data_IF_937937720756
#
_entry.id   IF_937937720756
#
_cell.length_a   1.000
_cell.length_b   1.000
_cell.length_c   1.000
_cell.angle_alpha   90.00
_cell.angle_beta   90.00
_cell.angle_gamma   90.00
#
_symmetry.space_group_name_H-M   'P 1'
#
loop_
_entity.id
_entity.type
_entity.pdbx_description
1 polymer ?
#
# COMPACT_ATOMS: atom_id res chain seq x y z
N UNK A 1 31.74 44.53 -35.51
CA UNK A 1 30.88 44.22 -34.15
C UNK A 1 30.47 42.56 -34.49
N UNK A 2 31.27 41.82 -34.35
CA UNK A 2 30.83 40.16 -34.87
C UNK A 2 32.34 39.15 -34.50
N UNK A 3 32.81 39.79 -34.27
CA UNK A 3 33.64 39.05 -33.79
C UNK A 3 33.97 38.44 -32.28
N UNK A 4 33.64 39.22 -31.09
CA UNK A 4 33.09 39.23 -29.57
C UNK A 4 31.80 38.44 -28.82
N UNK A 5 31.15 38.77 -30.35
CA UNK A 5 29.93 37.71 -29.92
C UNK A 5 30.44 36.25 -30.10
N UNK A 6 30.75 35.83 -30.52
CA UNK A 6 30.82 34.65 -30.92
C UNK A 6 31.70 34.26 -29.98
N UNK A 7 32.59 34.62 -29.39
CA UNK A 7 33.34 34.35 -28.25
C UNK A 7 33.13 33.74 -26.95
N UNK A 8 31.74 35.10 -26.40
CA UNK A 8 30.69 35.09 -25.66
C UNK A 8 30.28 33.99 -25.42
N UNK A 9 29.13 33.52 -26.77
CA UNK A 9 28.87 32.00 -26.72
C UNK A 9 29.54 30.41 -26.82
N UNK A 10 30.49 30.81 -27.07
CA UNK A 10 31.57 29.48 -26.89
C UNK A 10 31.92 29.48 -25.53
N UNK A 11 31.92 30.74 -24.73
CA UNK A 11 32.38 30.54 -23.53
C UNK A 11 30.79 30.06 -22.43
N UNK A 12 29.87 30.44 -23.22
CA UNK A 12 28.62 30.19 -22.80
C UNK A 12 28.19 28.71 -23.02
N UNK A 13 29.16 27.55 -23.70
CA UNK A 13 29.48 26.28 -24.09
C UNK A 13 29.98 25.22 -23.33
N UNK A 14 30.79 26.02 -22.20
CA UNK A 14 31.73 25.60 -21.32
C UNK A 14 31.30 25.60 -20.40
N UNK A 15 29.46 25.37 -19.96
CA UNK A 15 28.66 24.42 -19.07
C UNK A 15 29.14 23.35 -18.75
N UNK A 16 30.17 23.05 -17.95
CA UNK A 16 30.46 21.30 -17.95
C UNK A 16 28.85 20.94 -17.38
N UNK A 17 28.74 19.90 -18.38
CA UNK A 17 27.34 19.37 -17.81
C UNK A 17 28.29 17.90 -16.76
N UNK A 18 27.74 17.84 -15.67
CA UNK A 18 28.25 17.34 -14.74
C UNK A 18 27.77 15.94 -15.08
N UNK A 19 28.00 15.34 -16.15
CA UNK A 19 27.88 14.16 -16.94
C UNK A 19 28.47 13.60 -16.15
N UNK A 20 27.34 12.66 -14.82
CA UNK A 20 28.11 11.55 -14.33
C UNK A 20 28.61 10.47 -15.10
N UNK A 21 30.16 10.06 -15.38
CA UNK A 21 30.79 9.55 -15.81
C UNK A 21 30.49 8.14 -15.29
N UNK A 22 30.38 6.76 -16.13
CA UNK A 22 30.47 5.34 -15.48
C UNK A 22 31.48 4.74 -14.78
N UNK A 23 32.65 5.74 -15.00
CA UNK A 23 34.29 5.47 -14.57
C UNK A 23 33.76 5.49 -12.96
N UNK A 24 33.27 7.01 -12.45
CA UNK A 24 33.23 7.18 -11.17
C UNK A 24 31.96 5.94 -10.47
N UNK A 25 31.18 5.96 -10.89
CA UNK A 25 30.26 4.99 -10.92
C UNK A 25 30.79 3.22 -10.72
N UNK A 26 31.66 3.42 -11.24
CA UNK A 26 32.54 1.76 -11.24
C UNK A 26 33.72 2.17 -9.95
N UNK A 27 34.12 2.94 -9.85
CA UNK A 27 34.78 3.35 -8.79
C UNK A 27 34.29 3.15 -7.67
N UNK A 28 33.16 3.75 -7.66
CA UNK A 28 32.39 3.94 -6.03
C UNK A 28 31.95 2.36 -5.92
N UNK A 29 31.19 1.46 -6.71
CA UNK A 29 30.96 0.40 -6.51
C UNK A 29 32.28 -0.53 -6.33
N UNK A 30 33.06 -0.13 -6.48
CA UNK A 30 34.65 -0.83 -6.05
C UNK A 30 34.72 -0.96 -4.57
N UNK A 31 34.73 0.65 -4.24
CA UNK A 31 35.55 0.74 -3.34
C UNK A 31 34.42 0.75 -2.15
N UNK A 32 33.21 0.85 -2.22
CA UNK A 32 31.92 0.55 -0.90
C UNK A 32 31.23 -0.53 -1.29
N UNK A 33 31.32 -0.96 -2.08
CA UNK A 33 30.05 -2.20 -2.07
C UNK A 33 30.63 -3.20 -2.28
N UNK A 34 31.87 -3.45 -2.78
CA UNK A 34 32.51 -4.61 -3.12
C UNK A 34 32.37 -5.74 -2.28
N UNK A 35 32.48 -5.29 -1.05
CA UNK A 35 33.09 -5.94 0.35
C UNK A 35 31.77 -5.65 0.92
N UNK A 36 30.77 -5.25 1.19
CA UNK A 36 29.41 -5.41 2.04
C UNK A 36 29.28 -6.28 2.26
N UNK A 37 28.68 -6.53 3.42
CA UNK A 37 28.23 -7.78 4.07
C UNK A 37 26.60 -7.63 4.40
N UNK A 38 26.06 -8.31 3.47
CA UNK A 38 24.33 -7.79 3.51
C UNK A 38 23.67 -8.52 4.52
N UNK A 39 24.21 -9.38 5.51
CA UNK A 39 23.78 -10.45 6.30
C UNK A 39 23.84 -10.32 7.89
N UNK A 40 25.08 -8.86 7.66
CA UNK A 40 24.87 -8.37 9.12
C UNK A 40 24.21 -7.00 9.35
N UNK A 41 23.59 -6.78 10.20
CA UNK A 41 22.85 -5.59 10.18
C UNK A 41 23.37 -4.09 10.42
N UNK A 42 22.93 -3.76 9.71
CA UNK A 42 23.91 -2.15 8.84
C UNK A 42 23.61 -1.29 10.18
N UNK A 43 24.42 -0.94 11.11
CA UNK A 43 24.43 -0.36 12.86
C UNK A 43 25.45 -0.48 13.04
N UNK A 44 26.32 1.12 13.29
CA UNK A 44 27.13 1.21 13.87
C UNK A 44 27.63 0.67 15.31
N UNK A 45 26.23 0.53 16.53
CA UNK A 45 26.49 0.30 17.11
C UNK A 45 25.22 -0.94 17.31
N UNK A 46 26.32 -1.66 17.58
CA UNK A 46 25.67 -3.30 17.76
C UNK A 46 24.05 -3.46 19.20
N UNK A 47 24.83 -2.54 20.21
CA UNK A 47 23.38 -2.56 21.36
C UNK A 47 22.56 -1.80 20.86
N UNK A 48 22.13 -1.10 19.75
CA UNK A 48 21.29 -0.15 19.70
C UNK A 48 20.13 -0.83 18.56
N UNK A 49 18.36 -0.41 18.74
CA UNK A 49 17.87 -0.73 17.51
C UNK A 49 17.78 -0.27 16.36
N UNK A 50 18.25 -0.76 14.55
CA UNK A 50 18.21 0.15 13.69
C UNK A 50 16.80 0.51 13.79
N UNK A 51 16.24 1.58 13.39
CA UNK A 51 15.71 2.43 12.65
C UNK A 51 15.17 2.31 11.46
N UNK A 52 13.54 2.08 11.14
CA UNK A 52 12.90 1.92 9.55
C UNK A 52 12.23 2.43 9.71
N UNK A 53 12.32 4.00 8.84
CA UNK A 53 10.85 4.79 8.77
C UNK A 53 10.34 4.25 7.34
N UNK A 54 9.27 4.00 7.72
CA UNK A 54 8.08 3.83 6.42
C UNK A 54 6.98 4.73 6.19
N UNK A 55 6.43 4.46 5.19
CA UNK A 55 5.51 5.35 4.60
C UNK A 55 5.12 4.61 3.35
N UNK A 56 3.60 4.65 3.40
CA UNK A 56 2.46 3.84 2.73
C UNK A 56 1.93 5.09 1.79
N UNK A 57 1.85 4.12 0.50
CA UNK A 57 1.24 4.86 -0.54
C UNK A 57 0.29 3.84 -0.89
N UNK A 58 -1.28 4.35 -0.83
CA UNK A 58 -2.58 4.07 -1.66
C UNK A 58 -2.64 4.14 -2.89
N UNK A 59 -2.87 3.39 -3.77
CA UNK A 59 -2.83 3.50 -5.00
C UNK A 59 -4.41 2.97 -5.49
N UNK A 60 -4.55 1.81 -5.56
CA UNK A 60 -6.12 1.84 -5.79
C UNK A 60 -6.46 0.13 -4.58
N UNK A 61 -7.75 0.59 -4.31
CA UNK A 61 -8.66 -0.88 -4.15
C UNK A 61 -8.99 -1.96 -4.85
N UNK A 62 -8.53 -2.91 -4.93
CA UNK A 62 -8.54 -3.50 -6.15
C UNK A 62 -9.78 -4.32 -5.93
N UNK A 63 -9.96 -5.33 -4.39
CA UNK A 63 -10.85 -5.86 -4.06
C UNK A 63 -11.35 -5.14 -2.47
N UNK A 64 -12.43 -5.99 -2.38
CA UNK A 64 -13.14 -6.01 -0.96
C UNK A 64 -13.83 -7.00 -1.08
N UNK A 65 -13.93 -8.26 -0.14
CA UNK A 65 -15.13 -8.91 -0.18
C UNK A 65 -15.71 -9.18 1.37
N UNK A 66 -16.46 -9.20 1.27
CA UNK A 66 -17.41 -8.85 2.61
C UNK A 66 -17.57 -9.88 3.38
N UNK A 67 -17.80 -11.29 2.52
CA UNK A 67 -18.08 -12.79 2.98
C UNK A 67 -17.15 -13.38 3.25
N UNK A 68 -15.88 -13.45 2.16
CA UNK A 68 -14.94 -13.38 3.08
C UNK A 68 -14.09 -12.59 3.91
N UNK A 69 -14.24 -11.64 4.09
CA UNK A 69 -13.86 -10.72 5.22
C UNK A 69 -12.20 -10.33 4.56
N UNK A 70 -12.07 -9.84 3.44
CA UNK A 70 -10.93 -10.13 2.64
C UNK A 70 -10.67 -8.11 2.20
N UNK A 71 -9.67 -7.64 2.24
CA UNK A 71 -9.51 -6.29 1.24
C UNK A 71 -8.20 -6.97 0.30
N UNK A 72 -7.81 -6.65 -1.36
CA UNK A 72 -6.96 -6.45 -1.42
C UNK A 72 -6.57 -4.93 -2.75
N UNK A 73 -5.91 -4.47 -1.97
CA UNK A 73 -5.59 -2.97 -2.32
C UNK A 73 -4.25 -3.02 -3.22
N UNK A 74 -3.74 -2.08 -4.31
CA UNK A 74 -2.77 -1.65 -5.11
C UNK A 74 -2.03 -1.07 -4.42
N UNK A 75 -0.64 -0.90 -3.63
CA UNK A 75 0.19 0.25 -2.93
C UNK A 75 1.62 -0.08 -3.41
N UNK A 76 2.33 1.10 -2.58
CA UNK A 76 3.61 1.25 -2.34
C UNK A 76 3.97 1.26 -1.24
N UNK A 77 5.24 0.73 -0.37
CA UNK A 77 5.30 0.64 0.82
C UNK A 77 7.42 1.64 0.72
N UNK A 78 7.57 2.80 1.29
CA UNK A 78 8.83 3.19 1.00
C UNK A 78 9.43 2.31 2.63
N UNK A 79 10.79 2.26 2.62
CA UNK A 79 11.51 1.82 3.50
C UNK A 79 12.64 2.37 3.62
N UNK A 80 12.84 3.37 4.78
CA UNK A 80 14.26 4.35 4.86
C UNK A 80 14.60 3.50 6.27
N UNK A 81 15.80 3.70 6.07
CA UNK A 81 17.34 3.32 7.01
C UNK A 81 18.87 4.07 6.52
N UNK A 82 19.41 4.28 7.92
CA UNK A 82 21.05 4.60 7.87
C UNK A 82 21.51 3.17 7.54
N UNK A 83 22.42 2.98 6.77
CA UNK A 83 23.13 1.88 6.43
C UNK A 83 25.14 2.38 7.22
N UNK A 84 25.09 2.05 8.38
CA UNK A 84 26.50 2.54 9.03
C UNK A 84 27.70 2.03 8.12
N UNK A 85 27.67 0.85 7.35
CA UNK A 85 28.64 0.43 6.84
C UNK A 85 29.02 0.86 5.29
N UNK A 86 27.93 1.71 4.53
CA UNK A 86 28.10 2.61 3.54
C UNK A 86 28.02 4.16 3.60
N UNK A 87 29.06 4.65 2.95
CA UNK A 87 29.16 5.96 3.02
C UNK A 87 30.51 6.49 1.94
N UNK A 88 30.42 7.73 1.65
CA UNK A 88 31.71 8.20 1.06
C UNK A 88 31.47 9.57 0.34
N UNK A 89 32.48 10.03 0.23
CA UNK A 89 32.85 11.58 -0.64
C UNK A 89 32.19 11.27 -1.63
N UNK A 90 30.83 12.41 -2.33
CA UNK A 90 30.80 12.73 -3.27
C UNK A 90 32.09 13.41 -4.41
N UNK A 91 32.69 14.08 -3.87
CA UNK A 91 34.07 14.81 -4.38
C UNK A 91 34.68 14.10 -5.09
N UNK A 92 35.29 12.82 -4.55
CA UNK A 92 35.70 11.87 -5.11
C UNK A 92 34.95 11.06 -6.17
N UNK A 93 33.77 10.77 -6.10
CA UNK A 93 33.15 10.15 -7.77
C UNK A 93 32.57 11.12 -8.47
N UNK A 94 33.06 12.62 -8.44
CA UNK A 94 32.37 13.30 -9.42
C UNK A 94 31.45 14.19 -9.23
N UNK A 95 30.82 14.12 -7.92
CA UNK A 95 29.78 14.84 -7.32
C UNK A 95 28.70 13.80 -7.18
N UNK A 96 28.92 12.58 -6.71
CA UNK A 96 28.03 11.97 -6.93
C UNK A 96 27.51 11.60 -5.28
N UNK A 97 26.14 12.31 -4.93
CA UNK A 97 25.20 12.36 -4.07
C UNK A 97 24.78 10.98 -3.75
N UNK A 98 24.36 10.28 -4.81
CA UNK A 98 23.72 9.40 -4.70
C UNK A 98 24.07 8.01 -5.59
N UNK A 99 24.00 6.89 -5.64
CA UNK A 99 23.71 5.87 -6.50
C UNK A 99 22.24 4.77 -6.77
N UNK A 100 22.27 3.98 -7.56
CA UNK A 100 20.93 2.85 -7.10
C UNK A 100 21.38 1.30 -7.54
N UNK A 101 21.13 0.64 -6.66
CA UNK A 101 21.72 -0.51 -6.77
C UNK A 101 20.32 -1.29 -6.85
N UNK A 102 20.57 -3.07 -7.52
CA UNK A 102 20.14 -4.20 -6.86
C UNK A 102 19.70 -3.93 -5.39
N UNK A 103 18.73 -4.21 -4.57
CA UNK A 103 18.31 -4.58 -2.92
C UNK A 103 18.68 -5.83 -3.17
N UNK A 104 19.45 -6.62 -3.72
CA UNK A 104 19.91 -8.00 -3.43
C UNK A 104 21.22 -8.17 -3.04
N UNK A 105 21.81 -6.86 -3.26
CA UNK A 105 23.29 -6.39 -3.27
C UNK A 105 23.82 -6.00 -1.73
N UNK A 106 22.53 -5.66 -0.72
CA UNK A 106 22.40 -5.03 0.43
C UNK A 106 21.96 -5.48 1.33
N UNK A 107 22.11 -5.46 2.75
CA UNK A 107 20.88 -5.78 3.79
C UNK A 107 19.61 -4.75 3.05
N UNK A 108 18.74 -5.75 3.76
CA UNK A 108 17.04 -5.31 3.53
C UNK A 108 16.00 -5.49 4.77
N UNK A 109 15.21 -4.88 5.07
CA UNK A 109 14.70 -5.15 5.88
C UNK A 109 13.55 -6.32 5.96
N UNK A 110 13.30 -6.83 7.19
CA UNK A 110 12.68 -8.33 6.63
C UNK A 110 11.00 -7.70 7.05
N UNK A 111 10.39 -7.44 6.31
CA UNK A 111 9.09 -6.80 7.12
C UNK A 111 8.22 -7.24 6.13
N UNK A 112 7.30 -7.69 6.91
CA UNK A 112 6.24 -8.93 6.54
C UNK A 112 4.64 -8.80 6.86
N UNK A 113 4.00 -8.80 5.83
CA UNK A 113 2.39 -8.55 6.69
C UNK A 113 2.07 -9.63 7.44
N UNK A 114 1.26 -9.67 8.57
CA UNK A 114 1.35 -10.96 9.23
C UNK A 114 -0.35 -10.87 9.44
N UNK A 115 -1.02 -10.34 8.58
CA UNK A 115 -2.38 -10.70 8.68
C UNK A 115 -3.10 -10.92 7.10
N UNK A 116 -2.28 -11.37 6.58
CA UNK A 116 -2.21 -11.33 4.88
C UNK A 116 -3.38 -13.13 4.33
N UNK A 117 -3.89 -12.67 3.58
CA UNK A 117 -4.67 -14.21 2.89
C UNK A 117 -3.94 -15.10 2.56
N UNK A 118 -3.51 -14.82 1.44
CA UNK A 118 -2.88 -16.07 0.35
C UNK A 118 -1.51 -16.33 0.99
N UNK A 119 -0.25 -15.73 1.01
CA UNK A 119 1.40 -16.55 1.72
C UNK A 119 1.51 -15.10 2.54
N UNK A 120 1.98 -15.77 3.83
CA UNK A 120 2.90 -15.24 4.80
C UNK A 120 4.29 -15.08 4.18
N UNK A 121 4.29 -13.69 3.85
CA UNK A 121 5.53 -13.15 3.21
C UNK A 121 6.26 -11.88 2.75
N UNK A 122 6.93 -11.34 2.52
CA UNK A 122 7.23 -10.07 2.45
C UNK A 122 6.00 -9.65 1.67
N UNK A 123 6.01 -8.12 1.52
CA UNK A 123 5.03 -7.02 0.42
C UNK A 123 4.89 -7.81 -0.74
N UNK A 124 3.42 -8.93 -1.24
CA UNK A 124 3.54 -9.49 -2.33
C UNK A 124 3.67 -8.55 -3.55
N UNK A 125 5.25 -8.64 -4.18
CA UNK A 125 5.90 -7.81 -4.82
C UNK A 125 7.35 -8.13 -5.47
N UNK A 126 7.76 -7.36 -6.52
CA UNK A 126 9.28 -8.07 -6.62
C UNK A 126 10.15 -7.01 -5.44
N UNK A 127 10.75 -8.44 -4.48
CA UNK A 127 11.47 -7.94 -3.70
C UNK A 127 12.72 -7.45 -4.19
N UNK A 128 13.11 -7.39 -5.53
CA UNK A 128 14.55 -7.63 -6.30
C UNK A 128 14.23 -6.25 -6.75
N UNK A 129 13.54 -5.12 -6.39
CA UNK A 129 13.88 -3.58 -6.69
C UNK A 129 14.50 -3.19 -6.53
N UNK A 130 15.08 -1.47 -7.31
CA UNK A 130 16.08 -1.00 -7.08
C UNK A 130 15.89 -0.25 -5.98
N UNK A 131 16.78 0.14 -4.76
CA UNK A 131 17.17 0.70 -3.93
C UNK A 131 18.13 1.94 -4.14
N UNK A 132 17.75 3.22 -3.35
CA UNK A 132 18.51 4.47 -3.68
C UNK A 132 19.51 4.56 -2.36
N UNK A 133 20.49 4.97 -2.36
CA UNK A 133 21.57 5.03 -1.48
C UNK A 133 21.83 6.40 -1.46
N UNK A 134 22.10 7.14 -0.78
CA UNK A 134 22.72 8.39 -0.23
C UNK A 134 24.27 8.61 0.10
N UNK A 135 24.96 9.52 -0.05
CA UNK A 135 26.34 9.39 0.10
C UNK A 135 26.87 9.49 1.74
N UNK A 136 25.47 9.83 2.83
CA UNK A 136 26.03 9.89 4.01
C UNK A 136 25.08 8.49 4.67
N UNK A 137 24.97 7.13 3.75
CA UNK A 137 24.30 5.69 4.03
C UNK A 137 22.81 5.96 4.48
N UNK A 138 22.57 7.21 4.13
CA UNK A 138 20.75 7.02 4.18
C UNK A 138 20.20 5.89 2.75
N UNK A 139 19.42 5.23 2.65
CA UNK A 139 19.08 4.48 2.14
C UNK A 139 17.87 4.53 2.00
N UNK A 140 16.89 3.84 0.54
CA UNK A 140 15.30 4.14 0.13
C UNK A 140 15.14 3.32 -1.10
N UNK A 141 14.32 2.19 0.08
CA UNK A 141 13.78 0.71 -0.93
C UNK A 141 12.19 1.11 -0.78
N UNK A 142 12.20 1.12 -2.26
CA UNK A 142 10.43 1.35 -2.47
C UNK A 142 9.87 -0.10 -2.84
N UNK A 143 9.24 -0.65 -2.28
CA UNK A 143 8.18 -1.90 -2.39
C UNK A 143 6.96 -1.30 -2.80
N UNK A 144 6.77 -1.93 -4.20
CA UNK A 144 5.47 -1.82 -5.10
C UNK A 144 5.05 -3.19 -4.75
N UNK A 145 3.33 -3.49 -4.77
CA UNK A 145 2.44 -4.74 -4.60
C UNK A 145 1.28 -4.52 -4.60
N UNK A 146 0.91 -5.87 -4.60
CA UNK A 146 -0.46 -6.25 -4.09
C UNK A 146 -0.35 -6.38 -2.82
N UNK A 147 -1.43 -6.16 -2.18
CA UNK A 147 -1.23 -6.52 -0.46
C UNK A 147 -2.64 -6.90 -0.48
N UNK A 148 -2.96 -8.14 0.32
CA UNK A 148 -4.30 -8.62 0.34
C UNK A 148 -4.42 -9.16 1.67
N UNK A 149 -5.19 -8.69 2.77
CA UNK A 149 -5.04 -8.89 4.52
C UNK A 149 -6.78 -9.05 4.48
N UNK A 150 -6.59 -9.96 5.71
CA UNK A 150 -7.95 -10.20 6.31
C UNK A 150 -8.25 -9.16 6.72
N UNK A 151 -10.01 -8.45 6.97
CA UNK A 151 -10.31 -7.47 7.31
C UNK A 151 -11.88 -7.53 7.75
N UNK A 152 -11.92 -7.25 9.20
CA UNK A 152 -13.73 -7.70 9.61
C UNK A 152 -14.49 -6.55 8.99
N UNK A 153 -15.92 -7.41 9.07
CA UNK A 153 -16.80 -6.51 8.25
C UNK A 153 -17.65 -6.16 9.08
N UNK A 154 -18.67 -5.17 9.13
CA UNK A 154 -19.29 -4.85 9.43
C UNK A 154 -20.81 -3.94 8.54
N UNK A 155 -21.76 -4.93 8.31
CA UNK A 155 -22.63 -5.10 7.39
C UNK A 155 -23.98 -4.20 7.91
N UNK A 156 -23.91 -4.00 9.51
CA UNK A 156 -24.92 -3.14 9.92
C UNK A 156 -25.70 -2.55 9.52
N UNK A 157 -25.04 -1.39 8.43
CA UNK A 157 -25.64 0.32 7.92
C UNK A 157 -25.62 -0.25 6.57
N UNK A 158 -25.54 -1.45 5.87
CA UNK A 158 -25.97 -1.69 4.53
C UNK A 158 -26.70 -0.87 3.24
N UNK A 159 -26.70 -0.22 2.58
CA UNK A 159 -25.50 0.08 1.85
C UNK A 159 -24.92 1.26 2.26
N UNK A 160 -25.44 2.16 3.37
CA UNK A 160 -24.60 3.23 3.50
C UNK A 160 -23.25 2.89 4.68
N UNK A 161 -23.17 1.57 4.55
CA UNK A 161 -21.63 1.11 5.38
C UNK A 161 -20.31 1.47 4.92
N UNK A 162 -19.26 1.30 6.00
CA UNK A 162 -18.15 1.90 5.94
C UNK A 162 -17.28 0.72 6.24
N UNK A 163 -16.13 0.56 5.53
CA UNK A 163 -15.21 -0.26 6.48
C UNK A 163 -13.98 -0.08 6.75
N UNK A 164 -13.79 -0.48 7.63
CA UNK A 164 -11.77 0.02 8.26
C UNK A 164 -11.27 -1.74 7.94
N UNK A 165 -10.27 -1.22 7.54
CA UNK A 165 -9.45 -2.63 7.23
C UNK A 165 -8.38 -2.09 7.53
N UNK A 166 -7.50 -2.99 8.39
CA UNK A 166 -6.41 -3.52 8.65
C UNK A 166 -4.69 -3.99 8.15
N UNK A 167 -3.70 -3.69 8.12
CA UNK A 167 -2.65 -3.70 7.58
C UNK A 167 -1.60 -3.91 8.54
N UNK A 168 -1.21 -4.85 8.67
CA UNK A 168 -0.19 -5.13 10.09
C UNK A 168 1.51 -5.80 9.44
N UNK A 169 1.76 -4.43 9.40
CA UNK A 169 3.59 -4.89 8.65
C UNK A 169 4.26 -5.40 10.27
N UNK A 170 5.21 -6.34 10.39
CA UNK A 170 6.13 -7.22 11.39
C UNK A 170 7.17 -6.98 11.02
N UNK A 171 8.23 -6.67 11.80
CA UNK A 171 9.36 -6.80 11.74
C UNK A 171 9.57 -7.98 11.87
N UNK A 172 9.96 -9.09 10.55
CA UNK A 172 10.14 -10.72 10.52
C UNK A 172 11.44 -11.15 11.82
N UNK A 173 11.62 -11.87 12.30
CA UNK A 173 12.51 -12.22 13.07
C UNK A 173 13.37 -11.63 13.47
N UNK A 174 13.70 -10.14 13.73
CA UNK A 174 13.91 -9.36 14.48
C UNK A 174 13.51 -8.48 15.53
N UNK A 175 13.64 -8.87 16.79
CA UNK A 175 13.01 -7.95 17.25
C UNK A 175 12.78 -6.73 17.87
N UNK A 176 12.23 -6.10 18.46
CA UNK A 176 11.88 -4.56 18.79
C UNK A 176 13.41 -3.80 19.42
N UNK A 177 14.38 -5.02 20.33
CA UNK A 177 15.58 -4.50 21.10
C UNK A 177 16.54 -4.37 19.39
N UNK A 178 16.63 -5.11 18.46
CA UNK A 178 17.52 -5.37 17.32
C UNK A 178 16.67 -4.25 16.12
N UNK A 179 15.33 -4.38 15.93
CA UNK A 179 14.94 -3.11 14.88
C UNK A 179 13.47 -2.64 15.13
N UNK A 180 13.48 -1.49 14.82
CA UNK A 180 12.36 -0.81 15.18
C UNK A 180 11.89 0.21 14.09
N UNK A 181 10.10 -0.27 13.86
CA UNK A 181 9.51 0.59 12.59
C UNK A 181 9.19 1.97 13.47
N UNK A 182 9.42 2.63 12.42
CA UNK A 182 8.77 4.04 13.07
C UNK A 182 8.37 4.22 11.86
N UNK A 183 7.48 5.64 11.77
CA UNK A 183 6.63 6.71 10.67
C UNK A 183 7.87 7.62 10.46
N UNK A 184 7.49 7.77 9.30
CA UNK A 184 8.34 8.67 8.34
C UNK A 184 7.75 10.02 8.93
N UNK A 185 8.07 11.22 8.65
CA UNK A 185 7.46 12.47 8.91
C UNK A 185 5.60 12.24 7.69
N UNK A 186 5.78 12.15 6.92
CA UNK A 186 4.26 11.46 6.08
C UNK A 186 4.21 10.17 5.98
N UNK A 187 3.47 10.05 6.26
CA UNK A 187 3.63 8.43 6.91
C UNK A 187 2.59 7.70 5.77
N UNK A 188 1.82 8.54 5.64
CA UNK A 188 0.60 7.55 4.69
C UNK A 188 0.10 8.79 3.41
N UNK A 189 -0.10 8.39 1.99
CA UNK A 189 0.31 8.99 1.18
C UNK A 189 -1.32 8.55 0.15
N UNK A 190 -2.32 8.71 0.09
CA UNK A 190 -3.34 8.59 -1.22
C UNK A 190 -3.16 9.59 -2.27
N UNK A 191 -2.36 10.39 -2.74
CA UNK A 191 -1.97 11.21 -3.96
C UNK A 191 -1.91 10.49 -4.98
N UNK A 192 -1.94 9.04 -5.56
CA UNK A 192 -1.84 8.41 -6.60
C UNK A 192 -3.49 7.68 -6.47
N UNK A 193 -4.79 7.74 -5.67
CA UNK A 193 -5.41 6.95 -5.56
C UNK A 193 -6.22 7.03 -6.64
N UNK A 194 -6.77 6.05 -6.95
CA UNK A 194 -7.25 5.98 -8.18
C UNK A 194 -9.02 5.33 -7.44
N UNK A 195 -10.11 6.13 -7.11
CA UNK A 195 -11.24 5.36 -6.54
C UNK A 195 -11.45 4.35 -7.61
N UNK A 196 -12.54 3.38 -7.44
CA UNK A 196 -12.99 2.65 -8.21
C UNK A 196 -14.58 2.51 -8.11
N UNK A 197 -15.84 2.36 -8.26
CA UNK A 197 -16.94 1.96 -8.37
C UNK A 197 -17.79 1.54 -7.19
N UNK A 198 -17.09 0.94 -6.92
CA UNK A 198 -17.51 0.86 -5.50
C UNK A 198 -17.38 0.81 -3.87
N UNK A 199 -16.06 1.75 -4.12
CA UNK A 199 -15.15 1.61 -3.06
C UNK A 199 -14.73 3.04 -3.02
N UNK A 200 -14.98 3.77 -1.97
CA UNK A 200 -13.96 5.45 -2.06
C UNK A 200 -13.41 5.29 -0.48
N UNK A 201 -11.66 5.67 -0.84
CA UNK A 201 -10.76 6.19 0.45
C UNK A 201 -11.59 6.84 0.93
N UNK A 202 -11.28 7.21 2.10
CA UNK A 202 -12.57 7.92 3.18
C UNK A 202 -11.19 8.34 3.80
N UNK A 203 -10.75 7.43 5.27
CA UNK A 203 -9.57 7.98 6.10
C UNK A 203 -8.54 6.91 6.42
N UNK A 204 -7.80 7.35 6.81
CA UNK A 204 -6.61 6.29 7.75
C UNK A 204 -6.30 7.01 9.05
N UNK A 205 -5.98 5.58 9.89
CA UNK A 205 -5.12 5.93 10.99
C UNK A 205 -3.65 4.87 11.31
N UNK A 206 -2.63 4.94 12.15
CA UNK A 206 -1.72 4.61 12.04
C UNK A 206 -1.36 4.23 13.59
N UNK A 207 -1.06 3.05 14.02
CA UNK A 207 -0.51 2.43 15.00
C UNK A 207 0.84 2.16 14.84
N UNK A 208 2.16 2.36 15.75
CA UNK A 208 2.88 1.78 16.52
C UNK A 208 2.48 0.50 17.51
N UNK A 209 2.54 -0.74 17.11
CA UNK A 209 2.32 -1.49 18.31
C UNK A 209 3.49 -2.89 18.25
N UNK A 210 3.34 -3.38 19.60
CA UNK A 210 4.68 -4.26 20.09
C UNK A 210 3.65 -5.77 19.80
N UNK A 211 3.76 -6.54 19.40
CA UNK A 211 3.36 -7.89 18.97
C UNK A 211 4.79 -8.75 19.41
N UNK A 212 4.43 -9.80 20.54
CA UNK A 212 5.11 -10.62 21.46
C UNK A 212 6.71 -10.00 21.00
N UNK A 213 7.04 -8.96 21.41
CA UNK A 213 8.79 -8.26 21.72
C UNK A 213 8.90 -7.80 19.83
N UNK A 214 8.28 -8.21 18.60
CA UNK A 214 8.42 -7.53 18.06
C UNK A 214 7.49 -6.34 17.32
N UNK A 215 8.03 -5.65 16.68
CA UNK A 215 8.37 -3.73 16.00
C UNK A 215 6.71 -4.20 15.08
N UNK A 216 5.83 -3.71 15.37
CA UNK A 216 4.39 -3.71 13.90
C UNK A 216 4.03 -2.10 13.94
N UNK A 217 3.60 -2.19 12.62
CA UNK A 217 3.13 -0.65 12.43
C UNK A 217 1.69 -1.63 11.50
N UNK A 218 0.80 -0.65 12.37
CA UNK A 218 -1.00 -1.11 11.67
C UNK A 218 -1.37 0.21 11.14
N UNK A 219 -1.60 0.30 9.29
CA UNK A 219 -1.96 1.04 9.33
C UNK A 219 -3.55 0.39 8.80
N UNK A 220 -4.64 1.30 9.49
CA UNK A 220 -5.88 0.95 9.11
C UNK A 220 -6.25 1.92 7.99
N UNK A 221 -6.93 1.53 7.03
CA UNK A 221 -7.77 2.22 6.06
C UNK A 221 -8.99 2.15 5.91
N UNK A 222 -9.89 3.18 6.19
CA UNK A 222 -11.40 2.96 6.14
C UNK A 222 -11.96 3.69 4.83
N UNK A 223 -12.91 2.91 4.52
CA UNK A 223 -13.14 2.95 2.64
C UNK A 223 -14.95 3.00 3.12
N UNK A 224 -15.34 3.77 2.25
CA UNK A 224 -17.00 4.22 2.14
C UNK A 224 -17.76 3.54 0.50
N UNK A 225 -18.56 3.11 1.05
CA UNK A 225 -19.59 2.23 0.07
C UNK A 225 -20.22 3.43 -0.92
N UNK A 226 -19.67 3.41 -2.48
CA UNK A 226 -20.87 3.98 -3.24
C UNK A 226 -21.92 3.61 -3.02
N UNK A 227 -23.05 4.27 -2.13
CA UNK A 227 -23.92 2.95 -2.16
C UNK A 227 -25.27 3.32 -3.17
N UNK A 228 -24.88 4.21 -4.08
CA UNK A 228 -26.08 4.45 -4.59
C UNK A 228 -26.83 3.37 -5.45
N UNK A 229 -26.43 2.55 -6.73
CA UNK A 229 -26.26 1.43 -7.47
C UNK A 229 -27.22 0.20 -6.24
N UNK A 230 -26.45 -0.29 -4.67
CA UNK A 230 -27.11 -0.48 -4.20
C UNK A 230 -28.69 -0.48 -3.75
N UNK A 231 -28.29 0.55 -3.19
CA UNK A 231 -30.08 1.38 -2.38
C UNK A 231 -31.06 1.32 -3.45
N UNK A 232 -30.69 1.53 -5.05
CA UNK A 232 -31.68 1.52 -6.32
C UNK A 232 -32.31 0.02 -5.83
N UNK A 233 -31.01 -0.97 -6.17
CA UNK A 233 -31.21 -2.72 -6.52
C UNK A 233 -32.33 -3.11 -4.65
N UNK A 234 -31.60 -2.82 -3.73
CA UNK A 234 -32.52 -3.19 -2.58
C UNK A 234 -33.93 -2.79 -2.37
N UNK A 235 -34.19 -1.16 -2.91
CA UNK A 235 -35.03 -0.78 -3.06
C UNK A 235 -36.29 -1.41 -3.88
N UNK A 236 -35.53 -1.75 -5.35
CA UNK A 236 -36.32 -2.12 -6.63
C UNK A 236 -36.96 -3.85 -5.46
N UNK A 237 -36.04 -4.64 -5.34
CA UNK A 237 -35.92 -5.80 -4.77
C UNK A 237 -37.52 -6.48 -3.54
N UNK A 238 -37.00 -5.23 -2.68
CA UNK A 238 -38.56 -4.77 -1.85
C UNK A 238 -39.89 -4.76 -2.27
N UNK A 239 -39.89 -3.44 -2.94
CA UNK A 239 -40.71 -3.18 -4.23
C UNK A 239 -41.48 -4.62 -4.93
N UNK A 240 -40.77 -5.33 -5.59
CA UNK A 240 -41.52 -6.78 -6.39
C UNK A 240 -41.56 -7.88 -5.02
N UNK A 241 -41.36 -7.74 -4.27
CA UNK A 241 -41.91 -8.59 -3.02
C UNK A 241 -42.75 -8.08 -2.68
N UNK A 242 -43.03 -6.99 -2.28
CA UNK A 242 -44.59 -6.78 -2.02
C UNK A 242 -45.59 -6.43 -3.09
N UNK A 243 -44.80 -6.46 -4.51
CA UNK A 243 -46.20 -6.62 -5.25
C UNK A 243 -46.43 -8.01 -5.54
N UNK A 244 -46.22 -9.05 -5.69
CA UNK A 244 -45.80 -10.42 -5.45
C UNK A 244 -47.10 -10.24 -4.13
N UNK A 245 -46.55 -10.01 -3.03
CA UNK A 245 -47.53 -10.42 -2.09
C UNK A 245 -49.06 -10.04 -2.56
N UNK A 246 -49.10 -8.93 -2.80
CA UNK A 246 -49.93 -7.94 -3.09
C UNK A 246 -50.99 -8.64 -3.98
N UNK A 247 -50.44 -8.95 -5.60
CA UNK A 247 -50.73 -10.20 -6.30
C UNK A 247 -51.54 -11.14 -5.96
N UNK A 248 -50.63 -12.13 -5.02
CA UNK A 248 -50.82 -13.14 -4.04
C UNK A 248 -52.35 -13.09 -3.48
N UNK A 249 -52.05 -12.35 -2.54
CA UNK A 249 -53.75 -11.61 -1.88
C UNK A 249 -54.62 -11.13 -2.70
N UNK A 250 -54.41 -10.54 -3.72
CA UNK A 250 -55.55 -10.53 -4.50
C UNK A 250 -56.14 -11.52 -5.53
N UNK A 251 -55.49 -12.57 -5.93
CA UNK A 251 -55.27 -13.98 -6.46
C UNK A 251 -56.33 -14.67 -5.60
N UNK A 252 -55.47 -14.43 -4.24
CA UNK A 252 -56.46 -15.89 -2.85
C UNK A 252 -57.97 -15.04 -3.32
N UNK A 253 -58.06 -13.74 -2.47
CA UNK A 253 -59.28 -13.13 -2.71
C UNK A 253 -60.36 -13.28 -3.66
N UNK A 254 -59.59 -13.24 -4.52
CA UNK A 254 -60.81 -13.57 -6.31
C UNK A 254 -61.14 -15.32 -6.27
N UNK A 255 -60.42 -15.49 -6.13
CA UNK A 255 -60.33 -17.45 -5.34
C UNK A 255 -61.46 -17.61 -4.72
N UNK A 256 -61.49 -16.98 -3.82
CA UNK A 256 -62.11 -17.22 -2.43
C UNK A 256 -63.59 -16.19 -2.82
N UNK A 257 -63.87 -14.86 -3.55
CA UNK A 257 -65.39 -14.69 -3.90
C UNK A 257 -65.88 -15.77 -4.90
N UNK A 258 -64.78 -16.07 -5.65
CA UNK A 258 -65.27 -17.21 -7.04
C UNK A 258 -65.50 -18.10 -5.92
N UNK A 259 -65.32 -19.08 -5.46
CA UNK A 259 -65.85 -20.04 -4.45
C UNK A 259 -66.86 -19.82 -3.34
N UNK A 260 -67.25 -18.90 -2.87
CA UNK A 260 -68.28 -18.45 -2.54
C UNK A 260 -69.85 -18.19 -3.22
N UNK A 261 -69.51 -17.76 -4.85
CA UNK A 261 -70.21 -17.68 -5.90
C UNK A 261 -70.88 -18.91 -6.64
N UNK A 262 -70.01 -20.10 -6.50
CA UNK A 262 -70.20 -21.35 -6.49
C UNK A 262 -71.02 -22.33 -5.51
N UNK A 263 -70.78 -22.04 -4.55
CA UNK A 263 -71.46 -22.41 -3.31
C UNK A 263 -73.10 -22.12 -3.29
N UNK A 264 -73.27 -20.92 -3.59
CA UNK A 264 -75.37 -20.17 -3.82
C UNK A 264 -75.40 -21.11 -4.89
N UNK A 265 -75.28 -21.68 -5.72
CA UNK A 265 -75.94 -22.33 -6.93
C UNK A 265 -76.23 -23.34 -7.12
N UNK A 266 -76.01 -24.31 -5.67
CA UNK A 266 -76.36 -25.69 -5.74
C UNK A 266 -77.46 -25.73 -4.23
N UNK A 267 -77.88 -24.84 -4.19
CA UNK A 267 -79.25 -24.81 -3.65
C UNK A 267 -80.87 -24.30 -3.93
N UNK A 268 -80.96 -25.07 -4.75
CA UNK A 268 -82.52 -24.63 -5.17
C UNK A 268 -82.83 -26.05 -5.84
#
# INVERSE_FOLDING_TARGET
MSAIFVIVLAILTLSKTNGQDISNVKQLYTDVFANHQKEILPKIDQNTPLQISVTMYLMTITKFDEVDETIVILGAMGCSWNDGGISWDPTSYGNKYYTVLSSEKIWTPPITLINAVDVLGPVQGDTKTNVYIFYDGNVTWPLGGVMSAKCTTDISKFPYDSQTCKFQFLSWGLDQTELTLNLSSDPFSAQFFTPNSNWNFSSYDIRIISWNGYSTLEFSITIKRASLYYSVMVTLKQNTRKLEHISGTTALLVLCILKDSTMSSSVS
#
